data_IF_570734530014
#
_entry.id   IF_570734530014
#
_cell.length_a   1.000
_cell.length_b   1.000
_cell.length_c   1.000
_cell.angle_alpha   90.00
_cell.angle_beta   90.00
_cell.angle_gamma   90.00
#
_symmetry.space_group_name_H-M   'P 1'
#
loop_
_entity.id
_entity.type
_entity.pdbx_description
1 polymer ?
#
# COMPACT_ATOMS: atom_id res chain seq x y z
N UNK A 1 26.23 3.98 59.12
CA UNK A 1 25.99 2.85 58.05
C UNK A 1 24.82 3.48 57.55
N UNK A 2 24.78 3.97 56.86
CA UNK A 2 23.86 5.05 56.26
C UNK A 2 23.21 5.82 55.14
N UNK A 3 24.27 4.99 54.02
CA UNK A 3 24.04 5.53 52.19
C UNK A 3 23.57 3.97 51.88
N UNK A 4 22.69 2.97 52.18
CA UNK A 4 22.50 1.60 50.99
C UNK A 4 20.49 1.71 50.94
N UNK A 5 20.18 2.76 51.93
CA UNK A 5 18.72 3.11 52.23
C UNK A 5 18.53 4.19 50.37
N UNK A 6 19.37 4.91 50.30
CA UNK A 6 18.87 6.22 49.18
C UNK A 6 19.43 5.19 47.87
N UNK A 7 20.17 4.76 47.79
CA UNK A 7 20.23 3.93 46.72
C UNK A 7 19.17 3.17 45.69
N UNK A 8 18.59 2.21 46.93
CA UNK A 8 17.56 1.41 46.67
C UNK A 8 16.75 2.49 46.06
N UNK A 9 16.30 3.50 46.96
CA UNK A 9 15.24 4.32 46.94
C UNK A 9 15.22 5.25 45.57
N UNK A 10 16.82 6.10 45.29
CA UNK A 10 16.96 5.99 43.18
C UNK A 10 16.96 5.50 42.76
N UNK A 11 17.13 4.14 42.89
CA UNK A 11 16.88 2.99 41.81
C UNK A 11 15.40 2.82 41.64
N UNK A 12 14.34 2.57 42.45
CA UNK A 12 12.76 2.78 42.17
C UNK A 12 12.91 3.79 41.70
N UNK A 13 12.94 4.95 41.79
CA UNK A 13 12.16 6.36 41.54
C UNK A 13 13.05 6.36 39.93
N UNK A 14 14.87 5.79 39.42
CA UNK A 14 14.75 5.60 37.88
C UNK A 14 14.24 4.67 37.18
N UNK A 15 13.35 3.67 37.57
CA UNK A 15 12.45 2.50 36.89
C UNK A 15 11.22 3.28 37.03
N UNK A 16 10.56 4.24 38.12
CA UNK A 16 9.44 4.19 37.66
C UNK A 16 9.52 5.60 36.47
N UNK A 17 10.19 6.78 36.20
CA UNK A 17 10.94 7.44 35.65
C UNK A 17 11.21 6.59 34.43
N UNK A 18 11.59 5.61 34.11
CA UNK A 18 11.59 4.96 32.96
C UNK A 18 10.72 4.15 32.64
N UNK A 19 9.87 3.58 33.08
CA UNK A 19 8.57 3.48 32.65
C UNK A 19 7.35 4.35 32.25
N UNK A 20 7.45 5.66 32.62
CA UNK A 20 6.88 6.38 32.68
C UNK A 20 7.70 6.76 30.92
N UNK A 21 8.16 7.20 31.06
CA UNK A 21 8.79 7.26 29.66
C UNK A 21 8.48 6.70 28.64
N UNK A 22 8.71 5.08 28.90
CA UNK A 22 8.68 3.77 28.15
C UNK A 22 6.99 4.14 27.51
N UNK A 23 6.28 4.69 28.31
CA UNK A 23 4.87 4.07 28.64
C UNK A 23 4.45 5.15 27.56
N UNK A 24 5.36 6.83 27.75
CA UNK A 24 4.71 7.86 27.10
C UNK A 24 5.00 7.78 25.47
N UNK A 25 6.41 6.98 25.31
CA UNK A 25 6.80 6.80 23.90
C UNK A 25 5.95 5.75 23.06
N UNK A 26 5.93 4.90 23.79
CA UNK A 26 4.99 3.54 23.07
C UNK A 26 3.98 3.96 23.29
N UNK A 27 3.08 5.15 23.88
CA UNK A 27 1.45 5.72 22.93
C UNK A 27 2.26 6.48 22.30
N UNK A 28 3.25 7.21 22.31
CA UNK A 28 3.31 8.16 20.77
C UNK A 28 4.13 7.69 19.84
N UNK A 29 4.75 6.69 19.76
CA UNK A 29 5.14 5.68 18.77
C UNK A 29 4.60 4.83 18.62
N UNK A 30 3.20 4.38 18.69
CA UNK A 30 2.07 2.46 18.44
C UNK A 30 1.11 3.74 18.17
N UNK A 31 0.82 4.91 17.78
CA UNK A 31 -0.11 5.83 16.79
C UNK A 31 0.56 5.88 15.30
N UNK A 32 1.07 5.51 15.16
CA UNK A 32 1.76 5.10 13.48
C UNK A 32 1.71 3.73 13.16
N UNK A 33 0.30 2.99 13.61
CA UNK A 33 -0.04 1.67 12.94
C UNK A 33 -1.74 1.35 13.37
N UNK A 34 -2.14 1.47 14.43
CA UNK A 34 -3.60 1.02 14.69
C UNK A 34 -5.09 2.00 14.02
N UNK A 35 -4.42 2.58 13.37
CA UNK A 35 -5.66 3.22 12.64
C UNK A 35 -5.74 3.40 11.37
N UNK A 36 -4.85 2.45 11.04
CA UNK A 36 -4.94 2.19 9.45
C UNK A 36 -5.26 0.60 9.03
N UNK A 37 -6.05 0.16 9.71
CA UNK A 37 -6.93 -0.91 8.99
C UNK A 37 -8.34 -1.27 9.58
N UNK A 38 -9.25 -0.43 10.41
CA UNK A 38 -10.41 -0.02 10.45
C UNK A 38 -11.10 0.88 9.28
N UNK A 39 -10.67 1.67 8.98
CA UNK A 39 -10.89 3.03 7.87
C UNK A 39 -10.23 2.39 6.55
N UNK A 40 -9.01 1.42 6.26
CA UNK A 40 -8.81 0.72 5.26
C UNK A 40 -10.11 -0.19 4.76
N UNK A 41 -10.92 -1.02 5.55
CA UNK A 41 -11.73 -1.65 4.80
C UNK A 41 -13.27 -1.08 4.72
N UNK A 42 -13.23 0.18 4.73
CA UNK A 42 -14.51 1.36 4.36
C UNK A 42 -13.65 2.02 3.23
N UNK A 43 -12.68 2.45 3.07
CA UNK A 43 -11.88 2.73 2.11
C UNK A 43 -11.33 2.58 0.71
N UNK A 44 -11.09 1.07 1.43
CA UNK A 44 -10.72 -0.02 0.20
C UNK A 44 -12.28 -0.40 -0.39
N UNK A 45 -13.24 -0.40 0.43
CA UNK A 45 -14.63 -0.76 -0.25
C UNK A 45 -15.67 0.42 -1.28
N UNK A 46 -15.23 1.41 -0.46
CA UNK A 46 -15.64 2.79 -1.53
C UNK A 46 -14.58 3.47 -2.69
N UNK A 47 -13.41 3.28 -2.54
CA UNK A 47 -12.50 3.93 -3.42
C UNK A 47 -12.20 2.66 -4.41
N UNK A 48 -12.93 1.99 -4.91
CA UNK A 48 -12.95 0.85 -5.66
C UNK A 48 -14.30 1.03 -6.84
N UNK A 49 -15.59 1.78 -6.28
CA UNK A 49 -16.47 1.65 -6.78
C UNK A 49 -16.58 3.21 -7.27
N UNK A 50 -15.99 3.85 -7.43
CA UNK A 50 -15.69 5.26 -7.89
C UNK A 50 -14.16 4.81 -9.33
N UNK A 51 -13.60 3.65 -9.31
CA UNK A 51 -13.25 3.32 -10.64
C UNK A 51 -13.92 2.61 -11.29
N UNK A 52 -15.13 1.88 -10.81
CA UNK A 52 -15.85 0.56 -11.95
C UNK A 52 -17.19 0.81 -12.41
N UNK A 53 -17.08 2.84 -12.64
CA UNK A 53 -17.95 3.15 -13.92
C UNK A 53 -17.63 4.92 -14.49
N UNK A 54 -16.59 4.24 -15.14
CA UNK A 54 -16.69 5.26 -16.04
C UNK A 54 -16.37 4.32 -17.40
N UNK A 55 -17.48 4.11 -18.35
CA UNK A 55 -17.38 3.20 -19.91
C UNK A 55 -17.00 1.88 -20.21
N UNK A 56 -17.38 0.61 -19.33
CA UNK A 56 -17.34 -0.13 -20.22
C UNK A 56 -18.21 -0.10 -21.19
N UNK A 57 -18.20 0.25 -22.19
CA UNK A 57 -18.54 -0.08 -23.57
C UNK A 57 -17.80 0.73 -24.50
N UNK A 58 -17.12 0.38 -25.60
CA UNK A 58 -16.75 -0.77 -26.50
C UNK A 58 -15.57 -1.77 -27.01
N UNK A 59 -15.96 -2.69 -27.14
CA UNK A 59 -14.48 -3.21 -27.58
C UNK A 59 -13.91 -4.32 -26.35
N UNK A 60 -13.33 -5.66 -26.01
CA UNK A 60 -12.99 -5.99 -25.12
C UNK A 60 -11.56 -5.26 -24.47
N UNK A 61 -10.89 -4.33 -24.75
CA UNK A 61 -10.50 -3.62 -24.47
C UNK A 61 -10.33 -2.17 -23.41
N UNK A 62 -11.10 -2.08 -23.63
CA UNK A 62 -11.79 -0.36 -22.59
C UNK A 62 -10.49 0.83 -23.42
N UNK A 63 -10.38 1.23 -22.14
CA UNK A 63 -9.86 2.74 -22.76
C UNK A 63 -8.06 2.35 -22.21
N UNK A 64 -7.91 2.21 -23.72
CA UNK A 64 -5.92 2.23 -23.38
C UNK A 64 -5.29 2.98 -22.90
N UNK A 65 -5.59 4.78 -22.43
CA UNK A 65 -4.96 5.52 -21.96
C UNK A 65 -5.43 5.56 -20.77
N UNK A 66 -6.41 4.89 -19.79
CA UNK A 66 -6.32 4.69 -19.11
C UNK A 66 -5.48 3.92 -17.77
N UNK A 67 -4.77 4.24 -17.04
CA UNK A 67 -3.88 3.90 -16.21
C UNK A 67 -4.23 2.62 -16.10
N UNK A 68 -5.18 2.31 -15.02
CA UNK A 68 -6.42 1.89 -13.94
C UNK A 68 -7.05 0.54 -15.34
N UNK A 69 -7.54 1.17 -16.50
CA UNK A 69 -7.92 -0.34 -16.78
C UNK A 69 -6.81 -0.87 -17.95
N UNK A 70 -5.28 -0.24 -18.23
CA UNK A 70 -4.20 -0.97 -18.10
C UNK A 70 -3.86 -1.68 -17.50
N UNK A 71 -3.48 -1.56 -16.50
CA UNK A 71 -3.25 -1.97 -15.87
C UNK A 71 -4.14 -3.31 -15.05
N UNK A 72 -5.21 -3.32 -14.95
CA UNK A 72 -6.43 -4.44 -14.75
C UNK A 72 -5.89 -5.57 -16.41
N UNK A 73 -5.64 -4.64 -17.54
CA UNK A 73 -5.69 -5.75 -18.54
C UNK A 73 -4.14 -6.75 -18.43
N UNK A 74 -3.45 -5.91 -17.86
CA UNK A 74 -1.74 -6.89 -17.25
C UNK A 74 -1.86 -7.53 -16.41
N UNK A 75 -3.07 -8.34 -15.81
CA UNK A 75 -3.84 -8.68 -14.11
C UNK A 75 -3.75 -10.08 -15.25
N UNK A 76 -4.26 -9.92 -16.61
CA UNK A 76 -4.75 -11.37 -17.57
C UNK A 76 -4.30 -10.87 -18.84
N UNK A 77 -2.83 -11.48 -18.95
CA UNK A 77 -2.00 -10.91 -20.01
C UNK A 77 -2.77 -11.83 -21.41
N UNK A 78 -2.69 -13.01 -20.99
CA UNK A 78 -3.23 -14.42 -21.85
C UNK A 78 -4.84 -13.98 -22.91
N UNK A 79 -5.47 -13.17 -22.00
CA UNK A 79 -7.18 -12.75 -22.41
C UNK A 79 -6.94 -11.64 -23.29
N UNK A 80 -6.43 -10.67 -22.58
CA UNK A 80 -6.08 -9.59 -23.33
C UNK A 80 -4.54 -9.29 -24.21
N UNK A 81 -4.12 -10.10 -24.67
CA UNK A 81 -2.76 -10.25 -25.23
C UNK A 81 -2.65 -9.04 -26.57
N UNK A 82 -3.62 -9.06 -27.63
CA UNK A 82 -3.97 -8.24 -28.50
C UNK A 82 -4.25 -6.78 -28.12
N UNK A 83 -5.15 -6.53 -26.60
CA UNK A 83 -5.24 -5.31 -26.25
C UNK A 83 -4.21 -4.65 -25.67
N UNK A 84 -3.33 -5.58 -24.67
CA UNK A 84 -2.07 -5.13 -24.36
C UNK A 84 -1.20 -4.47 -25.32
N UNK A 85 -1.17 -5.17 -26.46
CA UNK A 85 0.09 -5.08 -27.80
C UNK A 85 -0.60 -3.37 -28.63
N UNK A 86 -1.60 -2.70 -28.46
CA UNK A 86 -2.12 -2.09 -28.69
C UNK A 86 -1.90 -0.30 -27.30
N UNK A 87 -1.45 -0.87 -26.37
CA UNK A 87 -1.42 0.09 -25.46
C UNK A 87 0.14 0.85 -25.46
N UNK A 88 0.48 2.08 -25.29
CA UNK A 88 1.40 2.77 -25.81
C UNK A 88 2.39 2.26 -24.77
N UNK A 89 4.01 2.30 -25.15
CA UNK A 89 4.75 1.43 -23.76
C UNK A 89 4.80 2.80 -22.82
N UNK A 90 4.43 4.32 -22.60
CA UNK A 90 4.43 5.09 -21.58
C UNK A 90 3.27 4.59 -21.12
N UNK A 91 1.95 4.43 -21.39
CA UNK A 91 1.20 4.60 -20.65
C UNK A 91 1.04 2.95 -19.82
N UNK A 92 1.39 1.38 -20.36
CA UNK A 92 2.00 0.88 -20.08
C UNK A 92 2.35 0.73 -18.73
N UNK A 93 4.17 1.00 -18.69
CA UNK A 93 5.03 1.52 -17.86
C UNK A 93 4.57 2.44 -16.89
N UNK A 94 3.63 3.51 -16.94
CA UNK A 94 3.12 4.01 -15.76
C UNK A 94 2.09 3.17 -15.23
N UNK A 95 1.29 2.22 -15.61
CA UNK A 95 0.36 1.43 -15.05
C UNK A 95 0.76 0.23 -14.48
N UNK A 96 1.93 -0.52 -15.12
CA UNK A 96 2.11 -1.54 -14.33
C UNK A 96 3.41 -1.52 -13.54
N UNK A 97 4.37 -0.30 -13.57
CA UNK A 97 5.29 0.22 -13.15
C UNK A 97 7.26 -0.60 -14.42
N UNK A 98 6.47 -1.33 -15.31
CA UNK A 98 7.56 -2.31 -16.16
C UNK A 98 7.51 -1.56 -17.44
N UNK A 99 8.47 -2.49 -18.25
CA UNK A 99 8.28 -1.85 -19.63
C UNK A 99 7.73 -3.24 -20.46
N UNK A 100 6.96 -1.68 -21.72
CA UNK A 100 6.24 -3.08 -22.14
C UNK A 100 6.96 -4.11 -22.76
N UNK A 101 7.56 -4.12 -23.54
CA UNK A 101 8.39 -5.21 -24.55
C UNK A 101 9.10 -6.45 -23.14
N UNK A 102 9.40 -6.20 -22.26
CA UNK A 102 9.92 -6.96 -21.02
C UNK A 102 8.71 -7.55 -20.68
N UNK A 103 7.43 -7.36 -20.45
CA UNK A 103 6.37 -7.85 -19.88
C UNK A 103 6.12 -8.72 -21.65
N UNK A 104 5.77 -8.35 -22.59
CA UNK A 104 5.31 -9.37 -23.55
C UNK A 104 5.98 -10.36 -23.65
N UNK A 105 7.36 -10.21 -23.73
CA UNK A 105 8.27 -11.47 -23.65
C UNK A 105 8.23 -12.18 -22.54
N UNK A 106 8.22 -11.88 -21.35
CA UNK A 106 7.75 -12.78 -20.33
C UNK A 106 6.93 -13.25 -20.34
N UNK A 107 5.39 -13.24 -21.09
CA UNK A 107 3.92 -13.42 -21.30
C UNK A 107 4.18 -14.58 -22.37
N UNK A 108 4.92 -14.43 -23.58
CA UNK A 108 4.65 -15.36 -24.33
C UNK A 108 3.91 -14.15 -25.67
N UNK A 109 3.82 -12.75 -25.34
CA UNK A 109 2.50 -12.01 -26.44
C UNK A 109 3.40 -11.79 -27.50
#
# INVERSE_FOLDING_TARGET
>A
MENKGNILSYAIVAVAIAVVVWAALSTFGLNTGKTASYNSNQASSQGMDAMHSSGMNAGECGDLNEVGNVQHLSHHPSQYADCLKQVSPTVFKQATGTDKEAFMQQNGI
#
